data_IF_048567359363
#
_entry.id   IF_048567359363
#
_cell.length_a   1.000
_cell.length_b   1.000
_cell.length_c   1.000
_cell.angle_alpha   90.00
_cell.angle_beta   90.00
_cell.angle_gamma   90.00
#
_symmetry.space_group_name_H-M   'P 1'
#
loop_
_entity.id
_entity.type
_entity.pdbx_description
1 polymer ?
#
# COMPACT_ATOMS: atom_id res chain seq x y z
N UNK A 1 11.92 -1.34 6.67
CA UNK A 1 11.63 -0.05 6.35
C UNK A 1 10.26 0.20 6.41
N UNK A 2 9.05 -0.24 5.25
CA UNK A 2 7.97 -0.51 4.82
C UNK A 2 7.08 -1.42 6.60
N UNK A 3 8.09 -2.17 6.82
CA UNK A 3 7.07 -2.99 7.78
C UNK A 3 6.84 -2.34 9.01
N UNK A 4 7.57 -1.26 9.28
CA UNK A 4 7.64 -0.44 10.61
C UNK A 4 7.04 0.60 10.19
N UNK A 5 6.48 1.32 8.98
CA UNK A 5 5.63 2.46 9.20
C UNK A 5 5.17 2.12 7.64
N UNK A 6 4.06 1.53 8.04
CA UNK A 6 2.91 1.22 6.87
C UNK A 6 1.99 2.47 6.01
N UNK A 7 2.63 3.27 6.45
CA UNK A 7 2.19 4.77 5.42
C UNK A 7 3.29 5.59 4.99
N UNK A 8 3.87 4.24 4.31
CA UNK A 8 5.37 5.05 4.07
C UNK A 8 4.81 4.38 2.22
N UNK A 9 4.79 5.80 1.31
CA UNK A 9 4.58 5.46 -0.42
C UNK A 9 6.12 5.02 -0.96
N UNK A 10 7.10 5.87 -0.54
CA UNK A 10 8.31 5.53 -0.78
C UNK A 10 9.60 6.01 0.38
N UNK A 11 11.05 5.92 0.31
CA UNK A 11 12.07 5.76 1.62
C UNK A 11 13.05 6.39 0.73
N UNK A 12 13.20 7.70 0.98
CA UNK A 12 14.51 8.72 0.77
C UNK A 12 15.04 8.27 2.09
N UNK A 13 16.69 7.74 1.78
CA UNK A 13 17.82 7.21 2.03
C UNK A 13 19.37 7.80 1.46
N UNK A 14 20.11 7.94 1.98
CA UNK A 14 21.76 9.01 2.08
C UNK A 14 23.21 7.27 2.27
N UNK A 15 23.82 7.28 1.33
CA UNK A 15 24.67 6.56 1.06
C UNK A 15 25.50 7.10 0.67
N UNK A 16 27.09 7.02 1.76
CA UNK A 16 27.73 7.68 2.29
C UNK A 16 29.02 6.91 2.10
N UNK A 17 29.82 6.45 0.74
CA UNK A 17 31.44 5.68 0.47
C UNK A 17 32.16 6.44 0.53
N UNK A 18 33.04 6.67 1.77
CA UNK A 18 33.92 7.45 1.39
C UNK A 18 33.86 9.04 1.59
N UNK A 19 33.87 9.76 0.22
CA UNK A 19 33.62 11.16 0.08
C UNK A 19 32.83 11.01 -0.61
N UNK A 20 32.06 9.87 -1.10
CA UNK A 20 30.89 9.68 -2.11
C UNK A 20 29.65 9.75 -1.81
N UNK A 21 29.01 10.74 -1.81
CA UNK A 21 27.13 10.85 -1.51
C UNK A 21 26.31 10.18 -2.39
N UNK A 22 25.66 9.16 -2.05
CA UNK A 22 24.59 9.26 -3.26
C UNK A 22 22.96 9.07 -2.67
N UNK A 23 22.29 9.85 -3.09
CA UNK A 23 20.76 10.09 -2.87
C UNK A 23 20.08 8.61 -3.22
N UNK A 24 19.57 7.60 -2.18
CA UNK A 24 18.78 6.52 -3.05
C UNK A 24 16.74 6.64 -2.33
N UNK A 25 16.71 6.60 -2.96
CA UNK A 25 15.02 6.66 -3.03
C UNK A 25 14.22 5.24 -3.40
N UNK A 26 13.78 4.24 -2.88
CA UNK A 26 13.42 3.16 -2.76
C UNK A 26 11.64 3.73 -2.43
N UNK A 27 11.05 2.81 -3.83
CA UNK A 27 9.47 2.65 -3.65
C UNK A 27 8.96 1.29 -4.23
N UNK A 28 7.79 0.89 -4.77
CA UNK A 28 7.62 -0.07 -4.30
C UNK A 28 7.73 -1.01 -6.05
N UNK A 29 8.19 0.12 -6.62
CA UNK A 29 8.91 -0.42 -8.49
C UNK A 29 10.46 -0.38 -7.81
N UNK A 30 10.98 -0.62 -6.68
CA UNK A 30 12.65 -0.49 -6.86
C UNK A 30 13.06 0.42 -6.47
N UNK A 31 14.37 0.70 -6.46
CA UNK A 31 15.36 1.57 -5.94
C UNK A 31 15.81 2.45 -7.26
N UNK A 32 15.58 4.19 -7.01
CA UNK A 32 16.05 5.16 -8.38
C UNK A 32 17.09 5.76 -7.14
N UNK A 33 18.53 5.73 -8.22
CA UNK A 33 19.51 6.14 -7.21
C UNK A 33 20.07 7.69 -7.82
N UNK A 34 20.97 8.83 -7.11
CA UNK A 34 21.83 9.80 -7.63
C UNK A 34 22.82 9.04 -8.17
N UNK A 35 23.55 10.03 -8.91
CA UNK A 35 25.29 9.97 -9.57
C UNK A 35 25.75 10.14 -7.82
N UNK A 36 27.10 9.77 -7.73
CA UNK A 36 27.47 9.85 -6.36
C UNK A 36 28.17 11.19 -6.47
N UNK A 37 28.31 12.02 -5.34
CA UNK A 37 28.89 13.39 -5.22
C UNK A 37 29.77 13.19 -4.03
N UNK A 38 31.13 13.77 -4.32
CA UNK A 38 32.24 13.67 -3.41
C UNK A 38 31.53 15.19 -2.88
N UNK A 39 31.63 14.78 -1.63
CA UNK A 39 31.10 16.05 -0.37
C UNK A 39 32.29 16.63 -0.10
N UNK A 40 33.44 16.53 -0.28
CA UNK A 40 34.73 17.38 -0.35
C UNK A 40 34.89 18.69 -0.95
N UNK A 41 33.86 18.23 -2.42
CA UNK A 41 34.03 19.17 -3.56
C UNK A 41 33.10 19.68 -3.47
N UNK A 42 31.89 19.19 -3.26
CA UNK A 42 30.66 19.70 -2.74
C UNK A 42 30.01 20.08 -1.72
N UNK A 43 30.64 20.47 -1.09
CA UNK A 43 30.31 20.63 0.72
C UNK A 43 28.64 21.18 0.67
N UNK A 44 28.35 21.84 0.09
CA UNK A 44 26.67 22.56 -0.18
C UNK A 44 25.57 21.59 -0.75
N UNK A 45 26.24 20.09 -1.57
CA UNK A 45 25.15 19.45 -1.64
C UNK A 45 24.73 18.82 -0.44
N UNK A 46 26.06 18.26 0.25
CA UNK A 46 25.73 17.42 1.90
C UNK A 46 25.33 18.14 2.55
N UNK A 47 25.67 19.57 2.86
CA UNK A 47 24.44 20.33 3.76
C UNK A 47 23.15 19.95 3.14
N UNK A 48 22.63 20.86 1.97
CA UNK A 48 21.25 20.86 1.73
C UNK A 48 20.58 18.92 1.94
N UNK A 49 22.02 17.82 1.85
CA UNK A 49 20.85 16.68 2.03
C UNK A 49 20.65 16.33 3.25
N UNK A 50 21.45 16.76 4.27
CA UNK A 50 21.48 16.78 5.68
C UNK A 50 19.85 17.63 6.40
N UNK A 51 20.44 18.83 6.26
CA UNK A 51 19.50 20.07 6.55
C UNK A 51 18.16 19.30 5.97
N UNK A 52 18.09 18.99 4.33
CA UNK A 52 16.65 18.77 3.76
C UNK A 52 16.52 17.80 4.25
N UNK A 53 17.12 16.70 5.03
CA UNK A 53 15.96 15.67 5.80
C UNK A 53 15.49 15.73 7.07
N UNK A 54 16.13 16.48 7.33
CA UNK A 54 15.65 17.22 9.10
C UNK A 54 14.52 18.20 8.88
N UNK A 55 14.32 19.05 7.74
CA UNK A 55 13.35 19.96 7.82
C UNK A 55 12.37 19.62 7.04
N UNK A 56 12.20 18.67 5.47
CA UNK A 56 11.42 18.50 4.45
C UNK A 56 10.00 18.05 5.36
N UNK A 57 9.24 18.33 4.46
CA UNK A 57 7.80 18.11 4.56
C UNK A 57 7.89 16.30 4.60
N UNK A 58 7.08 16.22 5.46
CA UNK A 58 6.86 14.58 5.80
C UNK A 58 6.37 13.67 4.61
N UNK A 59 5.63 14.56 3.82
CA UNK A 59 5.02 13.84 2.48
C UNK A 59 6.12 13.50 1.28
N UNK A 60 7.32 14.52 1.21
CA UNK A 60 8.55 14.42 0.51
C UNK A 60 9.21 13.41 0.58
N UNK A 61 9.53 13.15 2.38
CA UNK A 61 10.42 11.97 2.82
C UNK A 61 9.68 10.62 2.37
N UNK A 62 7.92 10.56 1.89
CA UNK A 62 7.26 9.71 1.70
C UNK A 62 6.23 9.35 2.67
N UNK A 63 5.88 9.96 3.16
CA UNK A 63 4.79 9.88 4.37
C UNK A 63 3.31 9.88 3.36
N UNK A 64 2.91 9.49 3.44
CA UNK A 64 1.09 9.10 3.51
C UNK A 64 0.47 10.21 3.68
N UNK A 65 -0.11 11.33 3.57
CA UNK A 65 -0.76 12.12 4.15
C UNK A 65 -2.24 11.95 4.18
N UNK A 66 -2.66 10.63 3.66
CA UNK A 66 -3.94 10.33 3.86
C UNK A 66 -4.10 9.28 4.98
N UNK A 67 -2.92 8.67 5.69
CA UNK A 67 -3.00 7.82 6.83
C UNK A 67 -2.27 8.14 7.96
N UNK A 68 -3.13 8.80 8.93
CA UNK A 68 -2.62 9.26 10.39
C UNK A 68 -2.05 7.89 11.02
N UNK A 69 -0.81 7.87 11.15
CA UNK A 69 -0.26 6.79 12.44
C UNK A 69 0.05 7.50 13.71
N UNK A 70 -0.01 8.55 13.76
CA UNK A 70 -0.02 9.64 14.90
C UNK A 70 -0.76 9.64 15.56
N UNK A 71 -0.73 9.13 16.86
CA UNK A 71 -1.70 9.00 18.12
C UNK A 71 -2.07 10.51 18.56
N UNK A 72 -0.88 11.33 18.73
CA UNK A 72 -0.87 12.84 18.78
C UNK A 72 -1.70 13.59 18.58
N UNK A 73 -1.75 13.15 16.99
CA UNK A 73 -2.92 14.06 16.07
C UNK A 73 -3.76 13.47 16.09
N UNK A 74 -4.65 12.51 16.99
CA UNK A 74 -5.53 11.99 17.04
C UNK A 74 -5.62 10.71 16.76
N UNK A 75 -7.11 9.81 16.41
CA UNK A 75 -7.46 8.38 16.62
C UNK A 75 -6.38 8.00 15.12
N UNK A 76 -5.93 6.90 15.20
CA UNK A 76 -5.38 6.26 13.60
C UNK A 76 -6.57 6.12 12.70
N UNK A 77 -6.16 6.78 11.62
CA UNK A 77 -6.90 6.96 10.89
C UNK A 77 -6.89 6.42 9.06
N UNK A 78 -7.17 6.41 8.33
CA UNK A 78 -7.21 6.07 6.64
C UNK A 78 -8.39 6.75 5.75
N UNK A 79 -7.61 7.61 5.13
CA UNK A 79 -8.86 7.96 3.96
C UNK A 79 -9.11 7.11 2.75
N UNK A 80 -10.48 6.76 2.51
CA UNK A 80 -11.30 5.99 1.63
C UNK A 80 -11.80 6.86 0.80
N UNK A 81 -11.84 7.20 -0.20
CA UNK A 81 -12.46 8.11 -1.03
C UNK A 81 -12.13 9.28 -0.40
N UNK A 82 -13.57 9.77 -0.13
CA UNK A 82 -13.65 11.14 0.82
C UNK A 82 -13.86 11.12 2.62
N UNK A 83 -13.53 9.64 2.89
CA UNK A 83 -14.44 9.08 4.02
C UNK A 83 -12.90 8.81 5.00
N UNK A 84 -13.06 9.67 6.07
CA UNK A 84 -12.11 8.57 6.63
C UNK A 84 -12.40 7.95 7.66
N UNK A 85 -11.65 6.53 7.85
CA UNK A 85 -12.51 5.36 9.13
C UNK A 85 -11.08 5.25 9.73
N UNK A 86 -11.54 5.08 11.60
CA UNK A 86 -10.71 5.05 12.22
C UNK A 86 -9.68 3.63 11.84
N UNK A 87 -8.29 3.81 12.13
CA UNK A 87 -7.93 1.97 12.18
C UNK A 87 -8.10 1.34 13.76
N UNK A 88 -8.50 0.46 13.31
CA UNK A 88 -8.04 -0.56 14.71
C UNK A 88 -7.27 -1.19 15.06
N UNK A 89 -6.87 -1.96 13.75
CA UNK A 89 -5.83 -3.34 14.15
C UNK A 89 -5.05 -2.93 12.49
N UNK A 90 -3.93 -3.38 12.18
CA UNK A 90 -3.12 -3.67 11.38
C UNK A 90 -2.85 -4.96 10.87
N UNK A 91 -4.03 -6.27 10.71
CA UNK A 91 -3.64 -7.31 10.61
C UNK A 91 -2.71 -8.23 9.42
N UNK A 92 -2.51 -7.37 8.49
CA UNK A 92 -1.33 -7.89 7.41
C UNK A 92 -0.46 -6.87 7.00
N UNK A 93 0.97 -7.26 6.96
CA UNK A 93 2.07 -6.01 6.03
C UNK A 93 2.99 -7.28 5.60
N UNK A 94 3.09 -6.74 3.96
CA UNK A 94 3.69 -7.53 3.22
C UNK A 94 5.44 -6.51 3.79
N UNK A 95 6.02 -8.00 3.72
CA UNK A 95 7.62 -7.52 3.94
C UNK A 95 8.50 -7.47 2.90
N UNK A 96 8.13 -7.64 1.24
CA UNK A 96 8.79 -7.26 0.40
C UNK A 96 9.14 -5.91 -0.29
N UNK A 97 10.36 -5.40 -0.65
CA UNK A 97 10.58 -3.55 -0.63
C UNK A 97 9.64 -3.32 -1.88
N UNK A 98 9.91 -4.47 -3.19
CA UNK A 98 9.43 -4.09 -4.26
C UNK A 98 8.13 -4.70 -4.30
N UNK A 99 7.17 -4.79 -5.12
CA UNK A 99 6.07 -5.20 -5.23
C UNK A 99 4.44 -4.81 -4.74
N UNK A 100 3.77 -5.62 -4.29
CA UNK A 100 2.72 -4.92 -4.26
C UNK A 100 1.93 -3.91 -2.80
N UNK A 101 3.20 -4.76 -2.04
CA UNK A 101 3.28 -3.49 -0.65
C UNK A 101 2.52 -4.08 0.40
N UNK A 102 1.61 -4.88 0.23
CA UNK A 102 0.05 -4.94 0.63
C UNK A 102 0.38 -4.36 2.16
N UNK A 103 -0.67 -3.65 2.70
CA UNK A 103 -1.21 -3.42 4.30
C UNK A 103 -2.58 -4.08 4.00
N UNK A 104 -3.44 -5.00 4.99
CA UNK A 104 -4.57 -4.73 5.73
C UNK A 104 -4.85 -3.79 6.72
N UNK A 105 -5.94 -3.24 6.41
CA UNK A 105 -6.46 -2.81 7.68
C UNK A 105 -7.06 -3.32 8.24
N UNK A 106 -7.75 -3.38 9.42
CA UNK A 106 -9.43 -3.56 9.81
C UNK A 106 -9.71 -2.04 10.71
N UNK A 107 -10.76 -1.64 9.94
CA UNK A 107 -11.11 -0.14 10.34
C UNK A 107 -12.70 -0.32 11.07
N UNK A 108 -13.26 1.06 11.13
CA UNK A 108 -14.62 1.43 11.80
C UNK A 108 -14.78 2.49 11.24
N UNK A 109 -16.46 2.72 10.83
CA UNK A 109 -16.61 4.12 10.73
C UNK A 109 -18.24 3.99 10.94
N UNK A 110 -18.67 4.65 12.16
CA UNK A 110 -20.30 4.64 12.48
C UNK A 110 -20.82 3.72 12.68
N UNK A 111 -19.89 2.90 13.51
CA UNK A 111 -20.57 1.71 14.64
C UNK A 111 -20.19 0.33 13.72
N UNK A 112 -19.88 0.48 12.52
CA UNK A 112 -19.53 -0.38 11.24
C UNK A 112 -18.67 -0.79 11.05
N UNK A 113 -17.94 -2.25 10.76
CA UNK A 113 -16.20 -2.59 10.36
C UNK A 113 -15.95 -3.12 9.39
N UNK A 114 -15.34 -2.90 8.88
CA UNK A 114 -14.91 -2.79 7.13
C UNK A 114 -12.91 -3.33 7.24
N UNK A 115 -12.72 -3.95 6.08
CA UNK A 115 -11.38 -4.10 5.68
C UNK A 115 -10.15 -3.16 4.71
N UNK A 116 -9.72 -2.87 5.15
CA UNK A 116 -8.83 -1.98 3.80
C UNK A 116 -7.71 -2.71 3.31
N UNK A 117 -7.70 -3.16 2.72
CA UNK A 117 -6.83 -3.51 1.16
C UNK A 117 -5.79 -2.12 0.73
N UNK A 118 -4.79 -1.99 1.48
CA UNK A 118 -3.79 -0.93 0.70
C UNK A 118 -2.43 -2.02 0.12
N UNK A 119 -2.62 -1.05 -1.21
CA UNK A 119 -1.88 -2.13 -1.93
C UNK A 119 -1.36 -1.42 -3.43
N UNK A 120 -0.02 -1.62 -3.84
CA UNK A 120 0.53 -1.09 -4.98
C UNK A 120 0.62 -2.23 -6.46
N UNK A 121 -0.23 -1.88 -7.09
CA UNK A 121 -0.73 -2.47 -8.37
C UNK A 121 -0.02 -2.04 -9.63
N UNK A 122 0.55 -3.26 -10.26
CA UNK A 122 1.35 -3.00 -11.29
C UNK A 122 0.88 -2.69 -12.67
N UNK A 123 0.73 -1.60 -13.13
CA UNK A 123 -0.29 -1.15 -14.36
C UNK A 123 0.19 -1.48 -15.40
N UNK A 124 1.02 -2.16 -15.79
CA UNK A 124 0.83 -3.45 -16.85
C UNK A 124 0.21 -4.54 -16.99
N UNK A 125 -0.87 -4.50 -15.73
CA UNK A 125 -1.45 -5.78 -15.15
C UNK A 125 -2.62 -5.30 -14.96
N UNK A 126 -3.56 -5.65 -15.51
CA UNK A 126 -5.66 -5.69 -14.95
C UNK A 126 -5.24 -6.20 -13.64
N UNK A 127 -5.52 -5.39 -12.96
CA UNK A 127 -6.05 -5.41 -11.41
C UNK A 127 -7.54 -6.17 -11.78
N UNK A 128 -7.49 -7.72 -11.20
CA UNK A 128 -8.66 -8.16 -11.74
C UNK A 128 -9.32 -8.37 -10.16
N UNK A 129 -9.07 -8.21 -9.27
CA UNK A 129 -9.48 -8.62 -7.92
C UNK A 129 -11.00 -7.75 -7.32
N UNK A 130 -10.81 -6.42 -7.34
CA UNK A 130 -12.12 -5.75 -7.40
C UNK A 130 -13.13 -5.77 -8.05
N UNK A 131 -12.61 -6.41 -9.65
CA UNK A 131 -14.19 -6.70 -10.34
C UNK A 131 -14.32 -8.23 -10.43
N UNK A 132 -13.41 -9.36 -10.20
CA UNK A 132 -13.69 -10.47 -10.00
C UNK A 132 -14.84 -10.52 -8.30
N UNK A 133 -14.57 -9.53 -7.24
CA UNK A 133 -14.85 -9.74 -6.05
C UNK A 133 -16.50 -8.50 -6.44
N UNK A 134 -16.80 -7.91 -7.84
CA UNK A 134 -17.67 -6.84 -7.69
C UNK A 134 -18.79 -8.37 -8.28
N UNK A 135 -18.23 -8.47 -9.51
CA UNK A 135 -19.22 -9.91 -10.09
C UNK A 135 -19.54 -11.49 -8.90
N UNK A 136 -19.42 -11.17 -7.86
CA UNK A 136 -19.58 -12.18 -6.64
C UNK A 136 -20.26 -11.90 -5.60
N UNK A 137 -20.51 -10.09 -5.76
CA UNK A 137 -20.81 -9.21 -4.77
C UNK A 137 -22.37 -9.89 -3.82
N UNK A 138 -23.31 -10.66 -4.72
CA UNK A 138 -24.41 -11.27 -4.52
C UNK A 138 -24.34 -12.41 -3.44
N UNK A 139 -23.71 -13.34 -3.86
CA UNK A 139 -23.66 -14.58 -3.44
C UNK A 139 -22.99 -14.53 -1.81
N UNK A 140 -23.71 -15.40 -1.56
CA UNK A 140 -23.21 -15.24 0.11
C UNK A 140 -21.99 -15.99 0.37
N UNK A 141 -21.33 -16.37 1.29
CA UNK A 141 -20.00 -16.01 1.70
C UNK A 141 -18.49 -15.59 1.21
N UNK A 142 -19.38 -14.63 0.06
CA UNK A 142 -18.00 -13.61 -0.55
C UNK A 142 -18.03 -12.28 -0.02
N UNK A 143 -16.81 -11.56 -0.16
CA UNK A 143 -16.22 -10.75 0.31
C UNK A 143 -17.06 -9.37 -0.41
N UNK A 144 -18.10 -8.61 -0.19
CA UNK A 144 -18.33 -7.23 -0.55
C UNK A 144 -17.59 -6.34 -0.87
N UNK A 145 -17.34 -6.04 -1.96
CA UNK A 145 -16.37 -4.60 -2.23
C UNK A 145 -17.22 -3.33 -1.66
N UNK A 146 -17.13 -2.77 -0.88
CA UNK A 146 -17.76 -1.52 -0.58
C UNK A 146 -16.90 -0.47 -1.77
N UNK A 147 -15.81 -0.27 -1.56
CA UNK A 147 -14.89 0.96 -3.04
C UNK A 147 -13.74 0.27 -3.14
N UNK A 148 -13.07 0.85 -4.22
CA UNK A 148 -12.18 0.65 -5.27
C UNK A 148 -11.72 2.02 -5.38
N UNK A 149 -10.59 2.19 -5.10
CA UNK A 149 -9.88 3.91 -5.29
C UNK A 149 -8.53 3.57 -5.39
N UNK A 150 -8.05 4.71 -6.40
CA UNK A 150 -6.62 4.81 -6.49
C UNK A 150 -6.45 6.25 -5.40
N UNK A 151 -5.56 6.12 -5.06
CA UNK A 151 -4.77 6.79 -3.72
C UNK A 151 -4.62 8.41 -5.03
N UNK A 152 -4.69 9.48 -3.98
CA UNK A 152 -4.60 10.72 -5.21
C UNK A 152 -3.44 11.44 -4.39
N UNK A 153 -2.55 11.72 -4.48
CA UNK A 153 -1.51 12.49 -4.03
C UNK A 153 -1.27 13.78 -5.38
N UNK A 154 -1.17 15.05 -4.45
CA UNK A 154 -1.23 15.93 -5.39
C UNK A 154 -2.08 16.47 -6.44
N UNK A 155 -3.30 16.03 -6.55
CA UNK A 155 -4.46 15.99 -7.02
C UNK A 155 -4.43 15.01 -8.05
N UNK A 156 -3.21 14.61 -8.21
CA UNK A 156 -3.33 13.31 -9.37
C UNK A 156 -3.55 11.68 -8.79
N UNK A 157 -3.58 10.67 -9.35
CA UNK A 157 -2.95 9.31 -8.79
C UNK A 157 -1.61 8.83 -8.45
N UNK A 158 -1.43 8.40 -7.64
CA UNK A 158 -0.10 8.09 -6.61
C UNK A 158 0.78 7.12 -7.38
N UNK A 159 1.60 7.13 -8.05
CA UNK A 159 1.97 6.11 -8.95
C UNK A 159 3.63 6.26 -8.88
N UNK A 160 4.50 5.44 -8.79
CA UNK A 160 6.10 5.14 -8.41
C UNK A 160 6.84 5.74 -9.81
N UNK A 161 5.75 6.39 -10.81
CA UNK A 161 6.38 6.50 -12.08
C UNK A 161 7.31 7.92 -11.60
N UNK A 162 6.82 8.94 -11.13
CA UNK A 162 6.99 10.41 -11.03
C UNK A 162 8.67 10.55 -10.94
N UNK A 163 9.52 9.91 -10.11
CA UNK A 163 11.02 9.31 -10.14
C UNK A 163 11.92 9.17 -10.98
N UNK A 164 10.53 8.43 -12.09
CA UNK A 164 11.49 7.99 -13.07
C UNK A 164 10.85 8.44 -14.31
N UNK A 165 10.58 9.69 -14.12
CA UNK A 165 10.75 10.54 -15.56
C UNK A 165 11.93 10.78 -15.63
N UNK A 166 12.76 11.11 -15.08
CA UNK A 166 13.93 12.03 -15.66
C UNK A 166 14.88 11.02 -16.95
N UNK A 167 15.14 12.03 -17.59
CA UNK A 167 16.24 11.34 -18.92
C UNK A 167 17.21 9.64 -18.97
N UNK A 168 17.68 9.38 -17.56
CA UNK A 168 18.33 8.77 -17.24
C UNK A 168 17.63 7.56 -16.96
N UNK A 169 16.37 8.07 -16.43
CA UNK A 169 15.15 7.01 -16.23
C UNK A 169 14.56 6.33 -17.75
N UNK A 170 14.10 7.30 -18.75
CA UNK A 170 13.49 6.66 -19.45
C UNK A 170 14.22 5.78 -20.27
N UNK A 171 15.34 5.49 -20.45
CA UNK A 171 16.29 4.41 -21.21
C UNK A 171 15.90 3.13 -20.72
N UNK A 172 15.20 3.18 -19.46
CA UNK A 172 15.28 1.46 -18.84
C UNK A 172 13.82 1.39 -18.45
N UNK A 173 12.94 0.17 -19.19
CA UNK A 173 11.73 -0.36 -18.82
C UNK A 173 11.75 -0.83 -17.20
N UNK A 174 11.33 0.30 -16.49
CA UNK A 174 10.74 0.07 -15.38
C UNK A 174 9.52 -0.02 -15.19
N UNK A 175 9.04 -0.90 -13.99
CA UNK A 175 7.67 -1.32 -13.71
C UNK A 175 7.04 -0.04 -13.23
N UNK A 176 5.83 0.21 -13.30
CA UNK A 176 5.21 1.50 -12.84
C UNK A 176 3.53 0.56 -11.86
N UNK A 177 3.97 1.01 -11.21
CA UNK A 177 2.96 0.70 -9.93
C UNK A 177 1.85 2.23 -9.46
N UNK A 178 0.65 1.84 -9.34
CA UNK A 178 -0.50 2.79 -8.94
C UNK A 178 -0.89 2.51 -7.59
N UNK A 179 -0.81 3.10 -6.72
CA UNK A 179 -1.37 3.11 -5.59
C UNK A 179 -3.06 2.97 -5.15
N UNK A 180 -3.61 1.79 -4.49
CA UNK A 180 -5.25 1.69 -5.02
C UNK A 180 -5.25 1.19 -3.00
N UNK A 181 -6.59 1.56 -2.81
CA UNK A 181 -7.31 1.10 -1.89
C UNK A 181 -8.67 0.18 -2.41
N UNK A 182 -8.75 -0.87 -1.28
CA UNK A 182 -9.88 -1.89 -1.84
C UNK A 182 -10.49 -1.58 0.04
N UNK A 183 -11.18 -1.30 0.06
CA UNK A 183 -12.57 -1.26 0.82
C UNK A 183 -13.40 -2.26 0.77
N UNK A 184 -13.82 -3.42 1.68
CA UNK A 184 -14.51 -4.20 1.83
C UNK A 184 -15.07 -4.80 2.80
N UNK A 185 -15.92 -5.33 2.87
CA UNK A 185 -17.03 -6.25 4.25
C UNK A 185 -17.40 -7.47 4.11
N UNK A 186 -18.06 -8.81 4.88
CA UNK A 186 -17.33 -8.18 6.37
C UNK A 186 -15.88 -8.15 6.33
N UNK A 187 -15.67 -7.83 7.92
CA UNK A 187 -14.19 -7.67 8.02
C UNK A 187 -14.05 -9.36 9.20
N UNK A 188 -13.66 -9.99 8.65
CA UNK A 188 -12.90 -11.62 8.74
C UNK A 188 -12.03 -11.45 9.95
N UNK A 189 -11.60 -12.98 10.57
CA UNK A 189 -10.33 -13.86 11.23
C UNK A 189 -9.58 -14.59 10.50
N UNK A 190 -8.57 -14.66 11.03
CA UNK A 190 -7.49 -15.51 9.92
C UNK A 190 -8.07 -16.52 10.41
N UNK A 191 -8.25 -17.71 9.33
CA UNK A 191 -8.23 -18.94 9.24
C UNK A 191 -7.51 -20.16 10.53
N UNK A 192 -6.29 -19.41 10.38
CA UNK A 192 -5.62 -19.94 11.45
C UNK A 192 -5.64 -19.48 12.84
N UNK A 193 -6.82 -18.26 13.25
CA UNK A 193 -7.29 -17.83 14.49
C UNK A 193 -8.22 -18.65 15.18
N UNK A 194 -8.43 -19.69 14.51
CA UNK A 194 -9.77 -20.29 14.89
C UNK A 194 -9.51 -21.14 16.55
N UNK A 195 -10.69 -21.00 17.06
CA UNK A 195 -10.98 -21.05 18.45
C UNK A 195 -10.86 -22.82 18.87
N UNK A 196 -11.61 -23.39 18.12
CA UNK A 196 -12.00 -24.78 17.91
C UNK A 196 -12.15 -25.71 16.83
N UNK A 197 -12.47 -26.73 16.83
CA UNK A 197 -12.14 -27.84 15.61
C UNK A 197 -13.57 -27.43 14.37
N UNK A 198 -14.38 -27.10 15.11
CA UNK A 198 -16.33 -27.11 15.11
C UNK A 198 -16.11 -25.33 14.25
N UNK A 199 -15.64 -24.17 14.37
CA UNK A 199 -15.32 -22.96 13.69
C UNK A 199 -13.94 -23.39 12.79
N UNK A 200 -13.41 -24.11 12.56
CA UNK A 200 -12.62 -24.58 11.52
C UNK A 200 -13.17 -25.04 10.13
N UNK A 201 -13.86 -26.22 11.02
CA UNK A 201 -14.85 -26.86 9.66
C UNK A 201 -15.71 -25.98 9.17
N UNK A 202 -15.93 -25.01 9.50
CA UNK A 202 -17.75 -24.14 9.73
C UNK A 202 -16.84 -23.57 8.15
N UNK A 203 -15.95 -23.08 8.25
CA UNK A 203 -15.39 -21.74 7.67
C UNK A 203 -14.57 -22.86 6.57
N UNK A 204 -14.37 -23.73 6.49
CA UNK A 204 -14.15 -24.80 5.39
C UNK A 204 -15.36 -25.08 4.69
N UNK A 205 -16.34 -25.14 5.34
CA UNK A 205 -17.53 -25.50 4.95
C UNK A 205 -18.01 -24.27 4.20
N UNK A 206 -18.59 -23.45 5.03
CA UNK A 206 -18.67 -21.94 3.77
C UNK A 206 -17.79 -21.75 2.58
N UNK A 207 -16.35 -21.94 2.86
CA UNK A 207 -15.45 -21.80 1.64
C UNK A 207 -15.97 -22.68 0.29
N UNK A 208 -16.19 -23.59 0.94
CA UNK A 208 -16.48 -25.06 -0.38
C UNK A 208 -17.98 -24.34 -0.75
N UNK A 209 -18.84 -23.96 -0.25
CA UNK A 209 -20.35 -23.56 -0.45
C UNK A 209 -19.89 -22.08 -0.93
N UNK A 210 -18.94 -21.15 -1.06
CA UNK A 210 -18.54 -20.30 -1.73
C UNK A 210 -17.92 -20.35 -3.54
N UNK A 211 -17.45 -21.32 -3.20
CA UNK A 211 -16.66 -22.19 -4.46
C UNK A 211 -17.68 -22.63 -5.36
N UNK A 212 -18.81 -23.64 -4.51
CA UNK A 212 -19.88 -24.40 -5.53
C UNK A 212 -20.69 -23.04 -6.37
N UNK A 213 -20.84 -22.19 -5.30
CA UNK A 213 -22.17 -21.15 -5.96
C UNK A 213 -21.24 -20.43 -7.09
N UNK A 214 -19.87 -19.60 -7.10
CA UNK A 214 -19.05 -19.23 -7.78
C UNK A 214 -18.88 -19.80 -9.06
N UNK A 215 -18.73 -21.34 -8.79
CA UNK A 215 -18.76 -22.15 -10.07
C UNK A 215 -20.05 -22.14 -10.77
N UNK A 216 -21.41 -22.20 -10.18
CA UNK A 216 -22.68 -22.72 -11.14
C UNK A 216 -23.39 -21.11 -11.55
N UNK A 217 -22.31 -20.14 -11.42
CA UNK A 217 -22.39 -18.86 -12.12
C UNK A 217 -21.07 -18.43 -13.00
N UNK A 218 -20.35 -19.40 -13.83
CA UNK A 218 -19.55 -19.10 -14.54
C UNK A 218 -19.25 -18.31 -15.26
N UNK A 219 -18.56 -18.35 -13.83
CA UNK A 219 -17.17 -17.15 -13.64
C UNK A 219 -16.08 -17.81 -14.20
N UNK A 220 -15.24 -18.56 -13.79
CA UNK A 220 -14.09 -19.43 -14.30
C UNK A 220 -14.12 -20.29 -15.91
N UNK A 221 -15.29 -19.68 -17.13
CA UNK A 221 -14.47 -20.85 -17.73
C UNK A 221 -13.77 -19.60 -19.18
#
# INVERSE_FOLDING_TARGET
MYRSQVNRRHVVNFALTGSDLTVLMFDRSGLVASDPVDIHEKASVFLHAAIGSLYADPTLIGLDPTINTDESKGPKSILVGDNWYEILDVIYVEGALRGRGTVVYQVQKDGELYVVKDSWVDTSREDREPQILQSLADLEHIPKVVENYAVIYNGEPDTTSYFRQSEAGKSFKSEIREHRRLLRKPCARKLCDFRDLVELLTAIRDVVDGESVAFSARIFD
#
